data_IF_257689216016
#
_entry.id   IF_257689216016
#
_cell.length_a   1.000
_cell.length_b   1.000
_cell.length_c   1.000
_cell.angle_alpha   90.00
_cell.angle_beta   90.00
_cell.angle_gamma   90.00
#
_symmetry.space_group_name_H-M   'P 1'
#
loop_
_entity.id
_entity.type
_entity.pdbx_description
1 polymer ?
#
# COMPACT_ATOMS: atom_id res chain seq x y z
N UNK A 1 58.60 55.35 2.13
CA UNK A 1 58.59 54.69 3.24
C UNK A 1 57.15 53.51 2.40
N UNK A 2 57.65 52.54 2.37
CA UNK A 2 57.03 51.02 2.07
C UNK A 2 55.77 50.70 3.26
N UNK A 3 54.93 50.54 2.59
CA UNK A 3 53.02 50.24 3.91
C UNK A 3 53.38 48.59 3.51
N UNK A 4 53.45 47.90 4.92
CA UNK A 4 53.45 46.69 4.49
C UNK A 4 52.01 45.77 5.93
N UNK A 5 50.53 45.88 4.80
CA UNK A 5 49.67 45.20 5.47
C UNK A 5 49.44 43.75 5.31
N UNK A 6 50.05 42.84 6.00
CA UNK A 6 49.94 41.52 6.13
C UNK A 6 48.28 41.23 6.48
N UNK A 7 47.75 40.75 5.40
CA UNK A 7 46.44 40.22 5.61
C UNK A 7 46.41 38.67 5.58
N UNK A 8 46.44 38.67 6.92
CA UNK A 8 46.11 36.86 7.19
C UNK A 8 44.40 36.43 7.01
N UNK A 9 44.55 35.90 5.79
CA UNK A 9 43.21 35.34 5.45
C UNK A 9 42.78 33.89 6.03
N UNK A 10 42.44 33.91 7.02
CA UNK A 10 41.86 32.64 7.43
C UNK A 10 40.21 32.38 6.78
N UNK A 11 40.95 31.25 5.99
CA UNK A 11 39.87 30.55 4.79
C UNK A 11 39.65 28.90 5.69
N UNK A 12 38.34 29.35 6.71
CA UNK A 12 37.46 28.44 7.01
C UNK A 12 37.12 27.55 6.35
N UNK A 13 37.33 26.56 6.05
CA UNK A 13 37.00 25.16 5.07
C UNK A 13 35.87 25.12 6.32
N UNK A 14 34.71 25.58 5.62
CA UNK A 14 32.95 24.84 6.17
C UNK A 14 33.10 23.49 5.60
N UNK A 15 33.59 22.26 6.06
CA UNK A 15 33.18 21.30 5.85
C UNK A 15 31.62 20.95 5.95
N UNK A 16 30.93 21.36 4.80
CA UNK A 16 29.40 21.30 5.07
C UNK A 16 29.52 19.66 4.49
N UNK A 17 28.90 19.10 5.83
CA UNK A 17 28.08 17.47 5.90
C UNK A 17 27.31 17.54 5.00
N UNK A 18 27.32 17.35 3.84
CA UNK A 18 26.20 17.12 2.76
C UNK A 18 25.56 15.83 3.71
N UNK A 19 24.61 15.96 4.36
CA UNK A 19 24.23 14.56 4.99
C UNK A 19 23.19 13.73 3.75
N UNK A 20 23.63 12.51 2.88
CA UNK A 20 23.12 12.42 1.35
C UNK A 20 21.59 11.33 2.12
N UNK A 21 20.81 12.66 2.47
CA UNK A 21 19.14 12.27 2.42
C UNK A 21 19.06 11.04 1.27
N UNK A 22 19.15 9.78 1.79
CA UNK A 22 18.62 8.45 0.79
C UNK A 22 17.24 9.28 0.60
N UNK A 23 17.57 9.24 -0.76
CA UNK A 23 16.15 9.67 -1.60
C UNK A 23 15.80 8.21 -2.11
N UNK A 24 14.44 8.36 -1.38
CA UNK A 24 13.44 7.16 -1.43
C UNK A 24 12.96 7.35 -2.87
N UNK A 25 12.41 6.45 -3.28
CA UNK A 25 12.28 5.78 -4.65
C UNK A 25 10.89 6.60 -4.59
N UNK A 26 10.28 7.04 -5.27
CA UNK A 26 8.59 6.47 -6.01
C UNK A 26 8.37 5.89 -6.86
N UNK A 27 7.48 5.01 -6.04
CA UNK A 27 7.13 4.09 -7.02
C UNK A 27 5.54 3.25 -5.80
N UNK A 28 5.36 2.01 -6.10
CA UNK A 28 4.70 0.95 -5.50
C UNK A 28 5.45 0.41 -4.54
N UNK A 29 5.03 0.30 -2.73
CA UNK A 29 5.43 -0.36 -1.90
C UNK A 29 4.74 -1.58 -1.31
N UNK A 30 5.44 -2.86 -1.18
CA UNK A 30 4.39 -4.40 -1.01
C UNK A 30 5.05 -4.54 0.52
N UNK A 31 3.84 -4.86 1.10
CA UNK A 31 4.39 -5.59 2.77
C UNK A 31 5.43 -6.82 1.92
N UNK A 32 6.10 -7.24 3.23
CA UNK A 32 7.23 -8.58 3.06
C UNK A 32 6.41 -9.77 2.75
N UNK A 33 4.93 -9.86 2.72
CA UNK A 33 4.06 -11.01 2.95
C UNK A 33 3.39 -10.74 1.40
N UNK A 34 3.63 -9.54 1.01
CA UNK A 34 2.68 -9.60 -0.50
C UNK A 34 1.40 -9.14 -0.19
N UNK A 35 1.03 -8.86 0.72
CA UNK A 35 -0.54 -9.16 1.20
C UNK A 35 -1.23 -7.69 0.82
N UNK A 36 -0.47 -6.51 0.85
CA UNK A 36 -0.54 -5.08 1.14
C UNK A 36 0.04 -4.26 0.48
N UNK A 37 -0.17 -3.60 -0.09
CA UNK A 37 0.91 -2.31 -1.19
C UNK A 37 0.24 -1.11 -1.58
N UNK A 38 0.98 0.11 -1.03
CA UNK A 38 0.08 1.11 -1.62
C UNK A 38 1.34 2.04 -2.77
N UNK A 39 0.60 3.50 -3.08
CA UNK A 39 1.43 4.04 -4.27
C UNK A 39 1.80 4.96 -3.07
N UNK A 40 3.23 5.21 -3.35
CA UNK A 40 4.10 6.33 -2.78
C UNK A 40 4.88 7.69 -3.65
N UNK A 41 4.69 8.73 -2.93
CA UNK A 41 5.26 9.74 -3.81
C UNK A 41 5.93 11.07 -2.97
N UNK A 42 6.52 11.90 -3.76
CA UNK A 42 7.00 12.63 -3.16
C UNK A 42 5.87 14.16 -3.73
N UNK A 43 5.70 15.24 -2.42
CA UNK A 43 4.48 16.44 -2.48
C UNK A 43 5.94 17.24 -1.83
N UNK A 44 5.83 18.31 -2.23
CA UNK A 44 6.26 19.71 -1.71
C UNK A 44 6.17 19.48 -0.04
N UNK A 45 5.48 19.12 0.43
CA UNK A 45 5.61 19.22 2.05
C UNK A 45 5.71 17.28 2.58
N UNK A 46 5.94 16.40 2.33
CA UNK A 46 6.94 15.29 2.73
C UNK A 46 6.48 14.16 1.62
N UNK A 47 5.61 13.13 2.26
CA UNK A 47 5.74 11.86 1.41
C UNK A 47 3.85 11.71 1.06
N UNK A 48 3.42 11.65 0.26
CA UNK A 48 2.00 11.40 -0.07
C UNK A 48 1.82 9.61 0.04
N UNK A 49 1.53 8.86 0.65
CA UNK A 49 0.41 7.71 0.53
C UNK A 49 -0.65 7.88 0.15
N UNK A 50 -0.33 6.67 -1.06
CA UNK A 50 -2.15 6.91 -1.67
C UNK A 50 -2.42 4.94 -1.93
N UNK A 51 -3.09 4.71 -0.81
CA UNK A 51 -4.16 3.82 -1.05
C UNK A 51 -5.72 3.75 -1.23
N UNK A 52 -6.09 2.52 -1.73
CA UNK A 52 -7.39 2.71 -2.88
C UNK A 52 -8.37 3.20 -2.28
N UNK A 53 -8.55 3.50 -1.43
CA UNK A 53 -9.86 4.30 -0.41
C UNK A 53 -9.65 5.76 0.12
N UNK A 54 -7.95 5.76 -0.06
CA UNK A 54 -7.51 6.76 0.94
C UNK A 54 -6.56 7.46 0.51
N UNK A 55 -5.99 8.77 0.78
CA UNK A 55 -4.65 9.17 0.74
C UNK A 55 -3.82 10.22 2.09
N UNK A 56 -3.11 9.82 2.22
CA UNK A 56 -2.58 10.47 3.37
C UNK A 56 -1.21 11.25 3.25
N UNK A 57 -0.90 12.52 4.00
CA UNK A 57 0.66 13.01 3.49
C UNK A 57 1.20 12.61 5.50
N UNK A 58 2.54 12.61 5.06
CA UNK A 58 3.20 12.15 6.25
C UNK A 58 4.77 13.11 6.03
N UNK A 59 4.85 14.10 6.82
CA UNK A 59 5.83 15.11 7.30
C UNK A 59 6.79 14.65 8.14
N UNK A 60 8.12 14.93 7.24
CA UNK A 60 9.61 14.93 8.00
C UNK A 60 9.45 15.88 9.46
N UNK A 61 9.72 14.34 10.54
CA UNK A 61 9.50 14.87 11.52
C UNK A 61 11.55 15.04 12.10
N UNK A 62 11.38 16.09 13.40
CA UNK A 62 13.13 15.84 13.68
C UNK A 62 13.91 15.01 14.26
N UNK A 63 13.03 14.00 14.36
CA UNK A 63 13.50 12.39 14.81
C UNK A 63 13.62 11.72 13.26
N UNK A 64 13.44 12.20 12.13
CA UNK A 64 13.95 12.17 10.98
C UNK A 64 12.80 10.59 10.59
N UNK A 65 12.25 10.73 10.91
CA UNK A 65 10.64 10.11 10.49
C UNK A 65 9.66 11.08 10.13
N UNK A 66 9.19 9.98 9.24
CA UNK A 66 7.72 10.98 8.57
C UNK A 66 6.85 10.47 9.29
N UNK A 67 6.20 11.67 9.87
CA UNK A 67 4.79 11.23 10.96
C UNK A 67 3.03 11.71 9.75
N UNK A 68 2.58 11.03 9.90
CA UNK A 68 1.29 11.07 9.66
C UNK A 68 0.71 13.13 9.66
N UNK A 69 0.49 13.49 8.88
CA UNK A 69 -0.06 15.22 8.84
C UNK A 69 -0.97 15.96 10.18
N UNK A 70 -1.96 14.97 9.77
CA UNK A 70 -3.01 14.80 10.60
C UNK A 70 -2.85 14.52 12.42
N UNK A 71 -3.31 15.48 13.03
CA UNK A 71 -2.65 15.63 14.43
C UNK A 71 -3.14 14.36 15.27
N UNK A 72 -4.73 13.88 14.86
CA UNK A 72 -4.99 12.50 15.50
C UNK A 72 -4.12 11.39 14.76
N UNK A 73 -3.60 10.96 14.47
CA UNK A 73 -2.52 9.85 13.77
C UNK A 73 -1.63 10.18 13.74
N UNK A 74 -0.99 11.39 14.29
CA UNK A 74 0.42 11.50 14.36
C UNK A 74 1.41 10.29 15.16
N UNK A 75 0.90 9.27 16.03
CA UNK A 75 1.44 8.62 16.07
C UNK A 75 2.32 7.50 14.82
N UNK A 76 1.55 7.74 13.82
CA UNK A 76 1.75 6.71 13.11
C UNK A 76 2.94 6.76 11.76
N UNK A 77 3.73 6.42 11.65
CA UNK A 77 5.25 7.32 11.05
C UNK A 77 5.57 5.94 9.75
N UNK A 78 6.24 6.57 9.07
CA UNK A 78 7.70 5.93 8.07
C UNK A 78 8.73 6.29 8.23
N UNK A 79 9.41 5.31 8.08
CA UNK A 79 10.57 5.27 8.26
C UNK A 79 11.47 4.90 7.24
N UNK A 80 12.61 5.34 6.50
CA UNK A 80 13.07 5.55 5.26
C UNK A 80 14.38 4.73 5.53
N UNK A 81 14.41 3.71 5.53
CA UNK A 81 16.14 2.49 5.55
C UNK A 81 16.83 2.44 4.27
N UNK A 82 16.34 2.34 3.32
CA UNK A 82 16.91 2.72 1.87
C UNK A 82 16.51 3.08 0.64
N UNK A 83 16.25 3.34 -0.90
CA UNK A 83 16.25 4.44 -1.63
C UNK A 83 14.97 3.47 -1.54
N UNK A 84 14.40 1.71 -1.48
CA UNK A 84 13.88 0.99 -2.20
C UNK A 84 12.95 -0.21 -0.83
N UNK A 85 13.67 0.82 0.18
CA UNK A 85 12.68 0.14 1.58
C UNK A 85 12.21 0.85 2.61
N UNK A 86 11.62 0.37 2.99
CA UNK A 86 11.03 1.59 4.53
C UNK A 86 10.47 0.34 5.15
N UNK A 87 10.14 0.95 6.54
CA UNK A 87 9.04 0.62 7.68
C UNK A 87 8.09 1.47 7.82
N UNK A 88 6.72 1.52 8.39
CA UNK A 88 5.74 1.68 8.91
C UNK A 88 5.53 1.33 10.39
N UNK A 89 5.00 2.12 10.97
CA UNK A 89 4.52 1.45 12.13
C UNK A 89 3.64 3.10 13.30
N UNK A 90 3.55 2.81 14.95
CA UNK A 90 2.11 3.03 15.31
C UNK A 90 2.84 3.52 16.30
N UNK A 91 4.35 2.94 16.93
CA UNK A 91 4.68 3.12 18.21
C UNK A 91 3.71 1.93 19.32
N UNK A 92 3.17 1.16 18.77
CA UNK A 92 1.94 0.34 19.34
C UNK A 92 2.28 -1.05 19.45
N UNK A 93 2.68 -1.71 18.09
CA UNK A 93 2.79 -2.83 17.26
C UNK A 93 4.39 -2.59 16.49
N UNK A 94 4.71 -4.07 16.24
CA UNK A 94 6.15 -3.87 15.34
C UNK A 94 5.75 -3.27 14.48
N UNK A 95 6.81 -2.95 13.50
CA UNK A 95 7.05 -2.37 12.48
C UNK A 95 7.06 -3.20 11.43
N UNK A 96 5.81 -2.83 10.70
CA UNK A 96 5.76 -3.77 8.97
C UNK A 96 6.68 -3.27 8.15
N UNK A 97 7.43 -3.97 7.30
CA UNK A 97 8.10 -3.78 6.30
C UNK A 97 7.97 -3.99 4.97
N UNK A 98 8.38 -2.91 4.24
CA UNK A 98 7.80 -2.45 2.42
C UNK A 98 9.59 -2.89 1.99
N UNK A 99 8.74 -2.98 0.41
CA UNK A 99 9.85 -3.02 -0.67
C UNK A 99 9.08 -2.44 -1.61
N UNK A 100 9.78 -1.31 -2.46
CA UNK A 100 9.27 -0.86 -3.82
C UNK A 100 9.45 -2.38 -4.95
N UNK A 101 8.25 -2.30 -5.76
CA UNK A 101 7.62 -3.42 -6.43
C UNK A 101 7.76 -2.77 -7.74
N UNK A 102 7.51 -1.84 -8.20
CA UNK A 102 7.07 -1.30 -9.43
C UNK A 102 7.15 0.48 -9.53
N UNK A 103 7.36 1.06 -10.62
CA UNK A 103 7.14 2.49 -11.18
C UNK A 103 5.48 2.47 -10.71
N UNK A 104 5.38 4.03 -10.74
CA UNK A 104 3.96 4.41 -10.75
C UNK A 104 3.65 4.68 -12.69
N UNK A 105 2.53 4.00 -12.66
CA UNK A 105 2.34 4.14 -13.95
C UNK A 105 1.59 5.84 -13.89
N UNK A 106 1.98 6.64 -14.88
CA UNK A 106 1.69 7.93 -15.00
C UNK A 106 0.15 7.86 -15.95
N UNK A 107 -1.52 7.89 -14.81
CA UNK A 107 -2.34 7.76 -14.82
C UNK A 107 -3.22 6.90 -13.98
N UNK A 108 -2.45 6.33 -13.05
CA UNK A 108 -3.18 6.01 -11.82
C UNK A 108 -3.38 6.45 -10.51
N UNK A 109 -2.70 7.96 -10.72
CA UNK A 109 -2.15 8.49 -9.98
C UNK A 109 -3.52 9.43 -8.81
N UNK A 110 -4.30 9.42 -9.08
CA UNK A 110 -5.65 10.02 -8.81
C UNK A 110 -6.94 9.65 -7.98
N UNK A 111 -6.92 8.42 -8.04
CA UNK A 111 -8.26 7.35 -7.67
C UNK A 111 -7.52 6.56 -6.67
N UNK A 112 -8.12 7.46 -5.31
CA UNK A 112 -8.30 6.72 -4.48
C UNK A 112 -9.76 6.09 -3.91
N UNK A 113 -10.40 5.78 -5.74
CA UNK A 113 -11.41 4.91 -5.27
C UNK A 113 -10.85 3.64 -6.19
N UNK A 114 -11.50 2.63 -5.28
CA UNK A 114 -11.30 1.57 -5.47
C UNK A 114 -12.19 1.30 -7.20
N UNK A 115 -11.06 0.51 -7.89
CA UNK A 115 -11.76 0.54 -10.01
C UNK A 115 -13.69 0.65 -9.65
N UNK A 116 -13.66 1.38 -10.11
CA UNK A 116 -15.54 1.10 -10.64
C UNK A 116 -15.85 -0.07 -10.86
N UNK A 117 -15.06 -0.66 -11.80
CA UNK A 117 -15.70 -1.76 -12.04
C UNK A 117 -15.24 -3.02 -11.09
N UNK A 118 -14.54 -2.98 -9.93
CA UNK A 118 -14.12 -3.80 -9.07
C UNK A 118 -15.11 -3.35 -8.07
N UNK A 119 -15.53 -2.23 -7.67
CA UNK A 119 -16.54 -1.88 -6.75
C UNK A 119 -18.01 -2.18 -7.18
N UNK A 120 -18.15 -2.67 -8.65
CA UNK A 120 -19.17 -3.07 -9.25
C UNK A 120 -19.36 -4.04 -9.09
N UNK A 121 -18.34 -5.53 -8.27
CA UNK A 121 -18.43 -6.45 -8.68
C UNK A 121 -18.50 -7.24 -6.98
N UNK A 122 -18.52 -6.28 -6.13
CA UNK A 122 -18.48 -5.75 -3.94
C UNK A 122 -19.96 -5.20 -4.31
N UNK A 123 -20.75 -4.57 -4.73
CA UNK A 123 -21.76 -4.30 -4.99
C UNK A 123 -22.82 -5.36 -5.64
N UNK A 124 -22.24 -5.82 -6.76
CA UNK A 124 -23.24 -7.24 -6.97
C UNK A 124 -23.23 -8.09 -6.34
N UNK A 125 -21.94 -8.64 -5.49
CA UNK A 125 -22.25 -9.88 -4.85
C UNK A 125 -22.92 -9.36 -3.26
N UNK A 126 -22.85 -8.38 -3.46
CA UNK A 126 -23.61 -7.82 -1.51
C UNK A 126 -25.46 -7.94 -2.01
N UNK A 127 -25.33 -7.33 -2.78
CA UNK A 127 -27.07 -7.49 -3.79
C UNK A 127 -27.65 -8.80 -3.23
N UNK A 128 -26.78 -9.84 -4.24
CA UNK A 128 -26.95 -11.04 -3.86
C UNK A 128 -27.15 -11.94 -3.15
N UNK A 129 -26.45 -11.70 -1.45
CA UNK A 129 -26.55 -11.91 -0.61
C UNK A 129 -27.91 -11.79 0.28
N UNK A 130 -28.50 -10.40 -0.19
CA UNK A 130 -29.50 -10.01 0.43
C UNK A 130 -30.93 -10.35 -0.66
N UNK A 131 -30.20 -11.53 -1.38
CA UNK A 131 -31.75 -11.29 -2.42
C UNK A 131 -32.06 -12.75 -2.63
N UNK A 132 -31.04 -13.57 -2.91
CA UNK A 132 -30.98 -15.07 -3.01
C UNK A 132 -30.56 -15.97 -2.06
N UNK A 133 -30.82 -17.31 -2.17
CA UNK A 133 -30.90 -18.47 -0.79
C UNK A 133 -29.54 -18.77 -0.77
N UNK A 134 -28.70 -18.57 -1.16
CA UNK A 134 -27.11 -19.04 -1.15
C UNK A 134 -26.07 -17.77 -0.61
N UNK A 135 -27.03 -17.57 0.64
CA UNK A 135 -26.83 -15.71 1.08
C UNK A 135 -25.29 -15.95 1.76
N UNK A 136 -24.67 -16.77 2.31
CA UNK A 136 -23.34 -17.27 2.50
C UNK A 136 -22.20 -17.35 1.70
N UNK A 137 -22.86 -18.27 0.50
CA UNK A 137 -21.93 -17.94 -0.75
C UNK A 137 -21.81 -16.30 -1.01
N UNK A 138 -22.94 -15.85 -1.38
CA UNK A 138 -22.42 -14.40 -2.17
C UNK A 138 -21.70 -13.27 -1.09
N UNK A 139 -22.01 -13.38 0.28
CA UNK A 139 -21.06 -12.93 1.29
C UNK A 139 -19.19 -12.52 1.11
N UNK A 140 -18.88 -14.35 0.64
CA UNK A 140 -17.71 -14.68 0.80
C UNK A 140 -17.41 -14.24 -0.66
N UNK A 141 -18.23 -14.26 -1.80
CA UNK A 141 -17.95 -13.63 -3.31
C UNK A 141 -17.57 -12.09 -3.23
N UNK A 142 -18.35 -11.48 -2.56
CA UNK A 142 -18.21 -9.72 -2.26
C UNK A 142 -16.95 -9.78 -1.38
N UNK A 143 -16.49 -10.54 -0.59
CA UNK A 143 -15.63 -10.47 0.71
C UNK A 143 -13.74 -10.41 -0.58
N UNK A 144 -14.32 -11.54 -1.32
CA UNK A 144 -13.27 -11.89 -2.20
C UNK A 144 -13.00 -10.44 -3.29
N UNK A 145 -14.22 -10.36 -4.03
CA UNK A 145 -14.14 -8.84 -4.47
C UNK A 145 -13.21 -7.71 -4.08
N UNK A 146 -13.57 -7.59 -2.79
CA UNK A 146 -13.22 -6.27 -2.38
C UNK A 146 -11.39 -6.42 -2.38
N UNK A 147 -10.93 -8.14 -1.31
CA UNK A 147 -9.90 -8.22 -1.66
C UNK A 147 -9.04 -8.04 -2.63
N UNK A 148 -9.63 -8.51 -3.94
CA UNK A 148 -9.38 -8.55 -5.10
C UNK A 148 -9.12 -7.06 -5.85
N UNK A 149 -9.55 -5.96 -5.21
CA UNK A 149 -9.54 -4.68 -5.34
C UNK A 149 -8.59 -3.93 -4.62
N UNK A 150 -8.10 -4.36 -3.78
CA UNK A 150 -7.40 -4.15 -2.45
C UNK A 150 -6.01 -4.44 -2.81
N UNK A 151 -5.38 -5.56 -2.87
CA UNK A 151 -4.47 -6.27 -2.75
C UNK A 151 -3.82 -6.41 -4.25
N UNK A 152 -2.71 -7.26 -3.89
CA UNK A 152 -1.61 -7.25 -5.18
C UNK A 152 -2.41 -8.57 -6.01
N UNK A 153 -1.94 -9.41 -7.41
CA UNK A 153 -2.27 -10.57 -7.25
C UNK A 153 -2.00 -11.56 -6.54
N UNK A 154 -1.08 -12.28 -5.99
CA UNK A 154 -0.80 -12.55 -5.06
C UNK A 154 -1.02 -12.97 -3.35
N UNK A 155 -1.55 -11.81 -3.00
CA UNK A 155 -2.02 -11.24 -1.99
C UNK A 155 -3.79 -11.69 -2.15
N UNK A 156 -4.28 -11.66 -3.37
CA UNK A 156 -5.20 -11.74 -3.90
C UNK A 156 -5.71 -13.39 -3.82
N UNK A 157 -4.58 -14.29 -4.18
CA UNK A 157 -4.76 -15.51 -4.48
C UNK A 157 -4.25 -16.44 -3.29
N UNK A 158 -4.03 -15.58 -2.34
CA UNK A 158 -4.14 -16.76 -0.89
C UNK A 158 -4.91 -15.97 -0.10
N UNK A 159 -5.41 -15.21 0.18
CA UNK A 159 -7.19 -14.94 0.52
C UNK A 159 -8.24 -15.91 -0.27
N UNK A 160 -8.62 -15.88 -1.56
CA UNK A 160 -9.06 -16.55 -2.34
C UNK A 160 -9.15 -18.11 -1.96
N UNK A 161 -7.78 -18.76 -1.77
CA UNK A 161 -7.38 -20.18 -1.28
C UNK A 161 -8.27 -20.46 -0.08
N UNK A 162 -8.37 -19.65 0.91
CA UNK A 162 -9.42 -20.13 2.18
C UNK A 162 -10.52 -19.40 2.06
N UNK A 163 -11.09 -18.81 1.31
CA UNK A 163 -12.00 -18.52 0.75
C UNK A 163 -13.55 -19.41 -0.31
N UNK A 164 -11.74 -19.98 -1.15
CA UNK A 164 -12.73 -21.48 -1.97
C UNK A 164 -12.57 -22.45 -1.24
N UNK A 165 -11.49 -22.72 -0.22
CA UNK A 165 -11.89 -24.22 1.16
C UNK A 165 -12.96 -23.50 1.79
N UNK A 166 -13.56 -22.76 2.27
CA UNK A 166 -14.55 -22.41 3.11
C UNK A 166 -15.74 -22.70 1.94
N UNK A 167 -15.95 -21.98 0.92
CA UNK A 167 -17.02 -22.15 0.45
C UNK A 167 -17.20 -23.17 -0.17
N UNK A 168 -16.67 -24.74 -0.84
CA UNK A 168 -16.65 -25.72 -0.70
C UNK A 168 -18.03 -26.73 -0.08
N UNK A 169 -17.20 -26.06 1.19
CA UNK A 169 -18.41 -26.68 2.13
C UNK A 169 -19.79 -25.96 2.14
N UNK A 170 -20.06 -25.01 1.55
CA UNK A 170 -21.63 -24.78 1.85
C UNK A 170 -21.95 -24.19 0.33
N UNK A 171 -21.74 -23.92 -0.70
CA UNK A 171 -22.35 -24.21 -2.29
C UNK A 171 -22.57 -25.52 -2.58
N UNK A 172 -23.76 -25.79 -2.86
CA UNK A 172 -24.77 -26.94 -3.65
C UNK A 172 -23.71 -27.19 -4.82
N UNK A 173 -22.95 -26.83 -5.54
CA UNK A 173 -22.56 -27.41 -6.95
C UNK A 173 -21.02 -26.45 -6.66
N UNK A 174 -20.35 -27.30 -6.04
CA UNK A 174 -18.89 -27.63 -6.07
C UNK A 174 -17.76 -27.94 -7.22
N UNK A 175 -18.52 -27.93 -8.19
CA UNK A 175 -17.85 -28.05 -9.53
C UNK A 175 -18.30 -26.53 -10.28
N UNK A 176 -18.76 -25.39 -9.73
CA UNK A 176 -18.95 -24.44 -10.36
C UNK A 176 -18.39 -23.69 -8.96
N UNK A 177 -17.46 -22.11 -9.71
CA UNK A 177 -17.70 -21.23 -8.52
C UNK A 177 -18.43 -20.11 -8.51
N UNK A 178 -19.31 -19.85 -7.59
CA UNK A 178 -20.41 -18.91 -7.60
C UNK A 178 -20.44 -17.51 -8.01
N UNK A 179 -18.47 -17.13 -8.32
CA UNK A 179 -18.35 -15.70 -8.49
C UNK A 179 -16.90 -15.44 -9.23
N UNK A 180 -17.29 -16.21 -10.66
CA UNK A 180 -16.23 -16.76 -11.47
C UNK A 180 -15.25 -15.47 -11.89
N UNK A 181 -16.19 -14.41 -12.40
CA UNK A 181 -15.85 -13.09 -12.71
C UNK A 181 -14.33 -12.14 -11.26
N UNK A 182 -14.71 -13.25 -10.20
CA UNK A 182 -13.86 -12.87 -9.10
C UNK A 182 -12.78 -13.88 -8.61
N UNK A 183 -12.83 -14.99 -8.17
CA UNK A 183 -12.35 -16.07 -8.47
C UNK A 183 -12.43 -17.21 -9.53
N UNK A 184 -11.67 -16.80 -10.42
CA UNK A 184 -11.15 -17.31 -11.50
C UNK A 184 -11.99 -19.10 -11.39
N UNK A 185 -12.47 -19.46 -12.34
CA UNK A 185 -11.86 -20.81 -13.05
C UNK A 185 -10.87 -21.67 -12.60
N UNK A 186 -9.71 -21.29 -12.16
CA UNK A 186 -8.09 -21.42 -12.38
C UNK A 186 -8.03 -21.86 -11.05
N UNK A 187 -8.75 -20.73 -9.87
CA UNK A 187 -8.43 -20.18 -8.57
C UNK A 187 -9.13 -21.52 -8.29
N UNK A 188 -10.40 -21.39 -8.43
CA UNK A 188 -11.61 -22.16 -7.97
C UNK A 188 -10.86 -24.17 -8.00
N UNK A 189 -10.58 -23.99 -9.45
CA UNK A 189 -10.03 -25.61 -9.50
C UNK A 189 -8.73 -26.42 -8.89
N UNK A 190 -8.34 -25.26 -8.32
CA UNK A 190 -6.73 -25.66 -7.88
C UNK A 190 -6.45 -26.01 -6.65
N UNK A 191 -8.13 -25.21 -5.80
CA UNK A 191 -8.07 -25.71 -4.57
C UNK A 191 -9.40 -26.65 -3.73
N UNK A 192 -9.14 -27.87 -4.19
CA UNK A 192 -10.25 -28.38 -3.91
C UNK A 192 -10.09 -29.60 -2.89
#
# INVERSE_FOLDING_TARGET
>A
MKINIQLVFFLSLFAETAYAQIQLEEGVYTSADGYYSFQMKFVPDGIKVIEPNRSNIYRLSSDGLYRHSEQQYSNFYIRVISSRELRTGNGKSPESYFKWTSQLNEGELESSSLDDKCLGLVEKYQKLAGEDYETQAWVFCAAAALVKCASSPEGFEEYAKDIVLSMREIVVNQNHCPCQDVISTSIWNKYK
#
